data_IF_367959089663
#
_entry.id   IF_367959089663
#
_cell.length_a   1.000
_cell.length_b   1.000
_cell.length_c   1.000
_cell.angle_alpha   90.00
_cell.angle_beta   90.00
_cell.angle_gamma   90.00
#
_symmetry.space_group_name_H-M   'P 1'
#
loop_
_entity.id
_entity.type
_entity.pdbx_description
1 polymer ?
#
# COMPACT_ATOMS: atom_id res chain seq x y z
N UNK A 1 -1.31 13.74 8.35
CA UNK A 1 -1.22 12.66 7.65
C UNK A 1 -2.19 11.97 6.44
N UNK A 2 -2.06 11.79 5.61
CA UNK A 2 -2.76 11.86 4.37
C UNK A 2 -2.74 10.38 3.52
N UNK A 3 -4.17 10.24 3.69
CA UNK A 3 -4.61 8.60 2.94
C UNK A 3 -5.44 8.84 1.56
N UNK A 4 -5.10 7.78 0.96
CA UNK A 4 -5.35 7.62 -0.64
C UNK A 4 -6.31 6.16 -0.52
N UNK A 5 -7.21 6.21 -1.91
CA UNK A 5 -7.55 4.98 -2.11
C UNK A 5 -6.86 4.03 -2.63
N UNK A 6 -6.28 2.63 -2.15
CA UNK A 6 -5.87 1.90 -2.66
C UNK A 6 -6.44 0.50 -2.65
N UNK A 7 -6.42 -0.76 -3.72
CA UNK A 7 -6.78 -1.86 -3.79
C UNK A 7 -5.38 -3.16 -3.80
N UNK A 8 -5.50 -3.87 -3.01
CA UNK A 8 -4.65 -5.02 -3.33
C UNK A 8 -5.37 -6.51 -4.01
N UNK A 9 -4.23 -7.13 -4.40
CA UNK A 9 -4.78 -9.00 -4.70
C UNK A 9 -3.20 -9.72 -4.41
N UNK A 10 -3.61 -10.85 -3.98
CA UNK A 10 -2.12 -11.55 -4.40
C UNK A 10 -2.15 -11.79 -5.88
N UNK A 11 -0.81 -11.92 -6.11
CA UNK A 11 -0.27 -11.79 -7.44
C UNK A 11 -0.82 -13.31 -8.08
N UNK A 12 -1.36 -13.05 -9.61
CA UNK A 12 -1.46 -14.14 -10.24
C UNK A 12 -0.40 -15.08 -10.14
N UNK A 13 0.92 -14.68 -10.57
CA UNK A 13 2.50 -15.54 -10.82
C UNK A 13 2.55 -16.41 -9.18
N UNK A 14 1.50 -15.68 -7.85
CA UNK A 14 1.50 -16.65 -6.79
C UNK A 14 0.21 -17.08 -6.57
N UNK A 15 -0.61 -17.86 -7.64
CA UNK A 15 -1.42 -18.29 -7.44
C UNK A 15 -3.15 -17.76 -6.62
N UNK A 16 -2.88 -16.55 -7.06
CA UNK A 16 -3.94 -15.31 -6.83
C UNK A 16 -4.99 -15.43 -7.54
N UNK A 17 -6.20 -15.26 -7.34
CA UNK A 17 -7.51 -14.91 -8.10
C UNK A 17 -7.50 -13.73 -8.56
N UNK A 18 -7.05 -13.66 -9.98
CA UNK A 18 -6.84 -11.79 -10.43
C UNK A 18 -7.94 -10.85 -10.37
N UNK A 19 -9.16 -11.36 -9.99
CA UNK A 19 -10.27 -10.37 -9.63
C UNK A 19 -10.60 -10.30 -8.41
N UNK A 20 -9.53 -11.62 -7.73
CA UNK A 20 -10.58 -10.70 -6.01
C UNK A 20 -9.00 -9.50 -5.69
N UNK A 21 -9.83 -8.49 -5.38
CA UNK A 21 -9.05 -7.32 -4.83
C UNK A 21 -9.73 -7.33 -3.49
N UNK A 22 -9.01 -6.47 -2.41
CA UNK A 22 -9.27 -5.98 -1.29
C UNK A 22 -8.99 -4.42 -1.53
N UNK A 23 -10.37 -3.57 -1.55
CA UNK A 23 -9.86 -2.31 -1.59
C UNK A 23 -9.33 -1.86 0.08
N UNK A 24 -9.02 -0.94 0.29
CA UNK A 24 -9.04 -0.31 1.40
C UNK A 24 -8.04 1.18 1.35
N UNK A 25 -7.88 1.76 3.02
CA UNK A 25 -7.64 3.17 3.18
C UNK A 25 -6.06 3.29 3.32
N UNK A 26 -5.02 3.67 2.88
CA UNK A 26 -3.87 3.99 3.32
C UNK A 26 -2.73 5.37 3.05
N UNK A 27 -2.45 5.18 4.34
CA UNK A 27 -1.41 6.75 4.50
C UNK A 27 -0.09 6.44 4.10
N UNK A 28 -0.38 7.52 2.90
CA UNK A 28 1.13 8.09 3.02
C UNK A 28 2.06 8.26 3.60
N UNK A 29 3.10 7.60 4.26
CA UNK A 29 3.85 8.03 5.11
C UNK A 29 5.13 8.00 4.62
N UNK A 30 5.86 8.84 4.22
CA UNK A 30 7.33 8.89 3.01
C UNK A 30 8.46 8.52 4.37
N UNK A 31 8.25 8.22 5.23
CA UNK A 31 9.04 7.62 6.13
C UNK A 31 8.63 6.14 6.53
N UNK A 32 7.93 5.85 5.97
CA UNK A 32 7.16 3.99 5.82
C UNK A 32 8.11 3.75 3.66
N UNK A 33 8.66 2.82 4.40
CA UNK A 33 9.25 1.38 3.19
C UNK A 33 8.04 0.29 2.88
N UNK A 34 7.17 0.06 3.73
CA UNK A 34 6.61 -1.50 4.30
C UNK A 34 5.09 -1.07 3.86
N UNK A 35 3.93 -1.78 3.17
CA UNK A 35 3.21 -1.59 3.48
C UNK A 35 2.54 -2.65 4.61
N UNK A 36 1.34 -1.85 5.09
CA UNK A 36 0.79 -2.73 6.44
C UNK A 36 -0.01 -3.70 5.28
N UNK A 37 -0.21 -4.80 5.71
CA UNK A 37 -1.73 -5.61 5.83
C UNK A 37 -1.80 -6.72 7.04
N UNK A 38 -3.42 -6.63 7.27
CA UNK A 38 -3.37 -7.42 8.23
C UNK A 38 -4.12 -8.55 7.39
N UNK A 39 -4.28 -9.39 8.76
CA UNK A 39 -4.81 -11.12 9.05
C UNK A 39 -5.57 -11.03 8.00
N UNK A 40 -6.79 -9.94 8.42
CA UNK A 40 -8.43 -10.05 7.60
C UNK A 40 -8.00 -9.92 6.39
N UNK A 41 -7.41 -9.03 5.63
CA UNK A 41 -7.33 -8.76 4.56
C UNK A 41 -6.45 -10.31 3.38
N UNK A 42 -5.61 -10.93 4.51
CA UNK A 42 -5.23 -11.98 3.94
C UNK A 42 -6.34 -13.01 3.65
N UNK A 43 -7.52 -13.37 4.99
CA UNK A 43 -8.57 -13.92 4.72
C UNK A 43 -9.93 -13.19 3.90
N UNK A 44 -9.78 -12.17 3.37
CA UNK A 44 -10.40 -11.59 2.47
C UNK A 44 -10.34 -11.94 1.31
N UNK A 45 -8.87 -12.31 0.78
CA UNK A 45 -7.88 -12.77 -0.63
C UNK A 45 -8.06 -14.16 -0.36
N UNK A 46 -8.53 -15.12 0.14
CA UNK A 46 -8.46 -16.27 0.46
C UNK A 46 -7.17 -16.80 0.57
N UNK A 47 -6.34 -16.29 1.35
CA UNK A 47 -5.19 -16.62 1.09
C UNK A 47 -4.99 -17.66 1.73
N UNK A 48 -4.14 -18.54 1.18
CA UNK A 48 -3.46 -19.93 1.50
C UNK A 48 -2.19 -20.13 1.54
N UNK A 49 -1.47 -21.11 2.71
CA UNK A 49 -0.42 -20.45 2.73
C UNK A 49 0.42 -21.82 1.86
N UNK A 50 -0.21 -22.58 1.49
CA UNK A 50 0.83 -23.81 0.31
C UNK A 50 0.47 -23.11 -0.94
N UNK A 51 -0.75 -22.69 -1.26
CA UNK A 51 -1.20 -22.13 -2.83
C UNK A 51 -0.11 -21.11 -2.96
N UNK A 52 -0.03 -20.08 -1.99
CA UNK A 52 0.50 -18.63 -2.08
C UNK A 52 1.70 -18.46 -1.63
N UNK A 53 2.73 -19.95 -1.29
CA UNK A 53 3.96 -19.86 -0.78
C UNK A 53 5.21 -18.88 -1.38
N UNK A 54 5.22 -19.02 -2.50
CA UNK A 54 5.65 -17.99 -3.88
C UNK A 54 5.43 -16.49 -3.31
N UNK A 55 4.54 -16.07 -2.82
CA UNK A 55 4.39 -14.44 -2.64
C UNK A 55 5.22 -14.27 -0.76
N UNK A 56 5.36 -15.38 -0.12
CA UNK A 56 6.36 -15.55 1.03
C UNK A 56 7.33 -14.62 1.05
N UNK A 57 8.04 -14.23 1.85
CA UNK A 57 9.36 -13.48 1.94
C UNK A 57 10.21 -14.11 3.11
N UNK A 58 9.73 -14.64 4.30
CA UNK A 58 9.97 -14.63 5.52
C UNK A 58 9.66 -13.80 6.37
N UNK A 59 10.30 -14.07 7.68
CA UNK A 59 10.64 -12.98 8.54
C UNK A 59 11.25 -12.22 8.37
N UNK A 60 11.20 -11.02 8.85
CA UNK A 60 11.85 -9.81 8.29
C UNK A 60 11.93 -8.54 9.52
N UNK A 61 13.13 -7.92 9.98
CA UNK A 61 13.05 -6.92 11.22
C UNK A 61 12.63 -5.43 10.39
N UNK A 62 11.41 -5.21 10.70
CA UNK A 62 11.33 -3.85 10.64
C UNK A 62 11.80 -2.46 11.51
N UNK A 63 11.99 -1.36 11.86
CA UNK A 63 11.62 -0.61 12.78
C UNK A 63 10.88 0.21 12.88
N UNK A 64 10.42 0.19 14.31
CA UNK A 64 9.14 0.82 14.58
C UNK A 64 9.73 2.12 15.42
N UNK A 65 8.57 2.88 15.36
CA UNK A 65 8.68 3.77 16.34
C UNK A 65 8.88 3.75 17.88
N UNK A 66 8.43 2.07 18.26
CA UNK A 66 8.86 1.54 19.77
C UNK A 66 10.56 0.78 19.77
N UNK A 67 10.90 0.77 18.26
CA UNK A 67 12.48 -0.15 17.74
C UNK A 67 12.00 -1.34 17.41
N UNK A 68 12.73 -1.97 17.15
CA UNK A 68 12.89 -3.02 16.11
C UNK A 68 11.86 -4.11 16.27
N UNK A 69 11.18 -4.69 15.71
CA UNK A 69 9.95 -5.71 15.87
C UNK A 69 10.13 -6.82 14.31
N UNK A 70 10.14 -8.03 14.35
CA UNK A 70 10.17 -9.01 13.58
C UNK A 70 8.83 -9.01 12.87
N UNK A 71 8.51 -9.20 12.03
CA UNK A 71 7.06 -9.32 10.97
C UNK A 71 7.33 -10.75 10.10
N UNK A 72 5.96 -11.11 9.56
CA UNK A 72 5.85 -11.72 8.52
C UNK A 72 6.15 -11.37 7.19
N UNK A 73 6.55 -11.07 6.38
CA UNK A 73 6.47 -10.64 4.64
C UNK A 73 6.22 -11.02 3.78
N UNK A 74 5.58 -10.40 2.66
CA UNK A 74 4.97 -10.91 1.52
C UNK A 74 4.74 -9.66 0.24
N UNK A 75 5.23 -10.15 -0.49
CA UNK A 75 5.03 -9.20 -1.98
C UNK A 75 3.07 -9.49 -2.45
N UNK A 76 3.02 -8.35 -2.71
CA UNK A 76 1.18 -8.38 -3.12
C UNK A 76 1.16 -7.02 -4.63
N UNK A 77 0.51 -7.49 -5.08
CA UNK A 77 0.06 -6.49 -6.44
C UNK A 77 -0.60 -5.58 -5.64
N UNK A 78 -0.57 -4.32 -5.52
CA UNK A 78 -1.20 -2.90 -5.05
C UNK A 78 -1.45 -1.71 -6.44
N UNK A 79 -2.43 -1.23 -6.37
CA UNK A 79 -2.58 -0.28 -7.57
C UNK A 79 -3.80 1.01 -6.32
N UNK A 80 -3.10 2.10 -6.91
CA UNK A 80 -3.62 3.26 -6.41
C UNK A 80 -5.26 3.76 -6.99
N UNK A 81 -5.74 4.43 -6.33
CA UNK A 81 -7.50 4.56 -7.07
C UNK A 81 -7.26 5.85 -6.73
N UNK A 82 -8.33 6.69 -7.50
CA UNK A 82 -9.25 8.03 -6.82
C UNK A 82 -10.10 8.04 -5.88
N UNK A 83 -10.88 8.45 -5.18
CA UNK A 83 -11.79 8.79 -4.52
C UNK A 83 -13.24 8.20 -4.98
N UNK A 84 -12.89 8.19 -6.50
CA UNK A 84 -14.21 7.58 -7.13
C UNK A 84 -14.05 6.09 -7.63
N UNK A 85 -12.64 5.43 -6.91
CA UNK A 85 -12.49 3.92 -7.29
C UNK A 85 -11.78 3.68 -8.26
N UNK A 86 -11.75 4.94 -9.25
CA UNK A 86 -10.58 4.79 -10.66
C UNK A 86 -9.35 4.26 -10.53
N UNK A 87 -9.19 3.49 -11.25
CA UNK A 87 -7.25 3.04 -11.03
C UNK A 87 -6.67 4.33 -11.60
N UNK A 88 -5.58 4.57 -10.57
CA UNK A 88 -4.26 5.82 -10.98
C UNK A 88 -3.37 5.34 -11.11
N UNK A 89 -3.24 4.37 -11.37
CA UNK A 89 -1.68 3.44 -11.16
C UNK A 89 -2.26 2.61 -12.12
N UNK A 90 -1.03 1.38 -12.95
CA UNK A 90 -0.84 0.13 -13.31
C UNK A 90 -0.86 -1.00 -12.06
N UNK A 91 -0.87 -2.54 -11.74
CA UNK A 91 -0.52 -3.29 -11.07
C UNK A 91 0.85 -2.98 -10.62
N UNK A 92 1.07 -2.30 -9.35
CA UNK A 92 2.50 -3.06 -8.99
C UNK A 92 2.95 -3.70 -7.62
N UNK A 93 4.06 -4.54 -7.99
CA UNK A 93 4.69 -4.98 -6.57
C UNK A 93 4.55 -4.01 -5.35
N UNK A 94 3.95 -4.38 -4.12
CA UNK A 94 4.66 -3.83 -3.00
C UNK A 94 5.26 -5.14 -2.44
N UNK A 95 6.30 -5.00 -1.08
CA UNK A 95 6.50 -5.17 -0.13
C UNK A 95 5.73 -5.12 1.05
N UNK A 96 5.00 -6.41 1.52
CA UNK A 96 3.80 -6.06 2.81
C UNK A 96 4.85 -6.91 3.99
N UNK A 97 4.49 -6.22 5.07
CA UNK A 97 4.43 -7.01 6.45
C UNK A 97 2.82 -7.38 7.16
N UNK A 98 2.68 -8.24 7.28
CA UNK A 98 1.43 -8.88 7.95
C UNK A 98 1.17 -8.93 9.59
N UNK A 99 0.47 -8.34 9.88
CA UNK A 99 0.39 -7.99 11.39
C UNK A 99 -1.20 -8.55 11.88
N UNK A 100 -1.55 -8.91 12.88
CA UNK A 100 -2.91 -8.95 13.62
C UNK A 100 -4.08 -7.92 13.37
N UNK A 101 -5.13 -7.57 12.95
CA UNK A 101 -5.97 -7.05 13.52
C UNK A 101 -5.77 -5.94 14.65
N UNK A 102 -5.88 -4.58 14.56
CA UNK A 102 -5.80 -3.74 16.24
C UNK A 102 -6.48 -2.22 15.72
N UNK A 103 -7.16 -2.27 16.44
CA UNK A 103 -8.28 -0.89 16.09
C UNK A 103 -7.14 0.22 16.41
N UNK A 104 -7.60 0.89 15.54
CA UNK A 104 -7.18 2.32 15.68
C UNK A 104 -5.62 1.97 14.81
N UNK A 105 -5.20 0.84 14.60
CA UNK A 105 -4.07 0.65 13.82
C UNK A 105 -4.22 1.35 12.12
N UNK A 106 -3.13 2.18 11.48
CA UNK A 106 -3.01 3.11 10.60
C UNK A 106 -2.36 1.90 9.45
N UNK A 107 -2.88 1.77 8.26
CA UNK A 107 -2.04 1.33 7.31
C UNK A 107 -1.37 1.73 6.63
N UNK A 108 0.13 1.57 6.35
CA UNK A 108 1.27 2.37 5.47
C UNK A 108 1.11 1.96 4.17
N UNK A 109 1.43 2.62 3.22
CA UNK A 109 1.60 2.39 2.28
C UNK A 109 2.60 1.79 1.55
N UNK A 110 3.90 1.82 2.54
CA UNK A 110 4.87 1.57 1.50
C UNK A 110 6.30 2.14 0.64
N UNK A 111 6.75 1.92 -0.51
CA UNK A 111 7.23 2.64 -0.90
C UNK A 111 7.16 2.98 -2.75
N UNK A 112 6.56 1.75 -3.19
CA UNK A 112 6.86 1.32 -4.61
C UNK A 112 5.79 1.89 -5.43
N UNK A 113 4.87 3.00 -4.90
CA UNK A 113 3.82 3.70 -5.11
C UNK A 113 4.78 5.07 -5.77
N UNK A 114 5.76 5.46 -4.97
CA UNK A 114 6.49 6.68 -5.03
C UNK A 114 7.39 6.50 -6.50
N UNK A 115 7.09 5.27 -7.23
CA UNK A 115 8.04 4.97 -8.72
C UNK A 115 6.79 5.28 -9.57
N UNK A 116 5.35 5.81 -9.39
CA UNK A 116 4.46 5.76 -10.18
C UNK A 116 3.46 7.57 -10.30
N UNK A 117 3.39 7.60 -8.73
CA UNK A 117 2.95 9.16 -8.35
C UNK A 117 4.04 9.99 -7.81
N UNK A 118 3.51 11.24 -8.10
CA UNK A 118 4.35 12.79 -7.49
C UNK A 118 3.64 12.89 -6.62
N UNK A 119 4.20 13.21 -5.27
CA UNK A 119 2.94 13.88 -4.42
C UNK A 119 3.81 15.24 -4.02
N UNK A 120 2.54 16.24 -3.50
CA UNK A 120 2.86 17.50 -3.09
C UNK A 120 2.05 17.96 -2.03
N UNK A 121 2.39 18.79 -1.00
CA UNK A 121 1.87 19.22 0.24
C UNK A 121 1.79 20.51 -0.26
N UNK A 122 1.22 21.54 -0.04
CA UNK A 122 1.66 23.24 0.13
C UNK A 122 1.51 23.61 1.61
N UNK A 123 2.17 24.42 2.34
CA UNK A 123 2.14 25.25 3.21
C UNK A 123 0.82 25.97 3.59
N UNK A 124 0.20 25.54 4.46
CA UNK A 124 -0.83 26.39 5.33
C UNK A 124 -2.68 25.30 4.54
N UNK A 125 -2.01 24.12 3.61
CA UNK A 125 -2.92 22.93 2.95
C UNK A 125 -2.96 21.93 3.29
N UNK A 126 -3.77 21.40 3.85
CA UNK A 126 -4.87 19.63 4.54
C UNK A 126 -5.01 19.04 3.80
N UNK A 127 -4.08 19.50 1.90
CA UNK A 127 -4.22 18.58 1.07
C UNK A 127 -3.18 17.51 0.33
N UNK A 128 -3.52 16.66 0.33
CA UNK A 128 -2.35 15.81 -0.72
C UNK A 128 -2.47 16.06 -2.14
N UNK A 129 -1.54 16.85 -2.73
CA UNK A 129 -1.79 16.81 -4.56
C UNK A 129 -1.37 15.18 -4.88
N UNK A 130 -1.85 14.71 -6.05
CA UNK A 130 -1.20 13.46 -6.02
C UNK A 130 -1.35 13.32 -7.82
N UNK A 131 0.06 13.26 -8.49
CA UNK A 131 -0.40 13.44 -10.07
C UNK A 131 0.56 12.04 -10.25
N UNK A 132 0.85 11.73 -12.04
CA UNK A 132 1.64 10.83 -12.74
C UNK A 132 2.21 11.23 -12.84
N UNK A 133 2.61 12.76 -13.26
CA UNK A 133 3.38 13.43 -13.60
C UNK A 133 3.39 15.00 -12.99
N UNK A 134 4.96 15.05 -12.90
CA UNK A 134 5.02 16.35 -12.46
C UNK A 134 4.71 17.87 -12.75
N UNK A 135 3.98 17.90 -13.73
CA UNK A 135 3.93 18.97 -14.84
C UNK A 135 2.00 18.89 -13.93
N UNK A 136 1.31 18.05 -13.62
CA UNK A 136 -0.29 17.81 -12.91
C UNK A 136 -0.13 18.55 -11.74
N UNK A 137 0.87 18.09 -10.47
CA UNK A 137 1.20 18.73 -9.38
C UNK A 137 1.56 20.49 -9.72
N UNK A 138 2.49 20.92 -10.72
CA UNK A 138 2.50 22.47 -10.53
C UNK A 138 1.28 23.09 -10.51
N UNK A 139 0.63 22.69 -11.97
CA UNK A 139 -0.65 23.34 -12.43
C UNK A 139 -1.45 23.32 -10.99
N UNK A 140 -1.68 22.49 -10.10
CA UNK A 140 -2.62 22.33 -9.12
C UNK A 140 -2.14 22.70 -7.80
N UNK A 141 -0.95 23.48 -7.62
CA UNK A 141 -0.48 23.71 -6.37
C UNK A 141 -0.56 25.70 -6.40
N UNK A 142 -1.22 25.97 -5.64
CA UNK A 142 -1.85 26.93 -5.26
C UNK A 142 -0.12 28.37 -5.17
N UNK A 143 -0.09 29.53 -6.14
CA UNK A 143 1.09 30.14 -6.35
C UNK A 143 1.37 30.76 -5.67
#
# INVERSE_FOLDING_TARGET
MHQLHAQIRISPRYGGIGNLTRPFLVCNDTGSNVLTLFSSDLQALQFNMVLHIGAMRGVVQVTTANGPAFQHSMVIDMQILTSAFVPLTPWFEERAIVKPDSPGDVRLSGKAMRDYLFFATSPGNAHLYVAQKKAGIIRDLPA
#
